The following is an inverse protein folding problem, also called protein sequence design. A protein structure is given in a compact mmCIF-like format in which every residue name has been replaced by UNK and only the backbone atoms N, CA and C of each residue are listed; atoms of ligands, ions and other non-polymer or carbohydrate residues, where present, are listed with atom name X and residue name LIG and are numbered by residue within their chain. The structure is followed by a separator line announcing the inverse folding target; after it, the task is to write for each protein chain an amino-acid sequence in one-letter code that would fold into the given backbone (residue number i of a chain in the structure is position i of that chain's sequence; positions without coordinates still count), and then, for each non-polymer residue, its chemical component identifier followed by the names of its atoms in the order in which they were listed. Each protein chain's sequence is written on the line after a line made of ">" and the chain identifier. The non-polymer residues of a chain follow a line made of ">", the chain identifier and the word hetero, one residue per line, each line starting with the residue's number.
data_IF_298599654339
#
_entry.id   IF_298599654339
#
_cell.length_a   1.000
_cell.length_b   1.000
_cell.length_c   1.000
_cell.angle_alpha   90.00
_cell.angle_beta   90.00
_cell.angle_gamma   90.00
#
_symmetry.space_group_name_H-M   'P 1'
#
loop_
_entity.id
_entity.type
_entity.pdbx_description
1 polymer ?
#
# COMPACT_ATOMS: atom_id res chain seq x y z
N UNK A 1 9.18 -4.79 18.53
CA UNK A 1 9.11 -3.72 19.91
C UNK A 1 8.40 -4.82 20.22
N UNK A 2 9.22 -5.43 21.60
CA UNK A 2 9.05 -5.92 22.47
C UNK A 2 8.23 -5.96 23.78
N UNK A 3 7.43 -6.27 24.31
CA UNK A 3 6.96 -5.38 25.56
C UNK A 3 7.46 -6.07 26.74
N UNK A 4 8.07 -5.10 27.35
CA UNK A 4 8.75 -5.22 28.66
C UNK A 4 7.82 -5.98 29.85
N UNK A 5 7.85 -7.39 29.41
CA UNK A 5 6.94 -8.23 30.28
C UNK A 5 8.01 -8.49 31.66
N UNK A 6 9.08 -7.89 32.05
CA UNK A 6 9.69 -7.82 33.71
C UNK A 6 9.31 -7.05 34.14
N UNK A 7 8.85 -5.28 33.53
CA UNK A 7 8.18 -4.47 33.94
C UNK A 7 6.52 -4.55 34.71
N UNK A 8 6.04 -5.14 33.89
CA UNK A 8 4.78 -6.09 33.82
C UNK A 8 4.56 -7.08 35.61
N UNK A 9 5.97 -7.51 35.11
CA UNK A 9 5.64 -8.89 35.93
C UNK A 9 5.80 -7.99 37.84
N UNK A 10 6.57 -6.90 37.92
CA UNK A 10 7.07 -6.34 38.82
C UNK A 10 6.23 -5.36 39.38
N UNK A 11 5.39 -4.78 38.53
CA UNK A 11 4.15 -4.10 38.70
C UNK A 11 3.29 -4.92 39.77
N UNK A 12 3.26 -6.11 38.73
CA UNK A 12 1.65 -7.09 39.74
C UNK A 12 2.07 -7.77 40.80
N UNK A 13 3.92 -8.17 40.99
CA UNK A 13 3.77 -8.68 42.03
C UNK A 13 3.93 -7.74 43.34
N UNK A 14 3.83 -6.64 43.03
CA UNK A 14 3.74 -5.57 44.23
C UNK A 14 2.29 -5.13 44.94
N UNK A 15 1.42 -6.44 44.58
CA UNK A 15 0.36 -6.50 44.54
C UNK A 15 -0.25 -7.55 44.39
N UNK A 16 0.04 -8.74 44.35
CA UNK A 16 -0.27 -10.12 43.87
C UNK A 16 0.39 -10.81 44.47
N UNK A 17 0.60 -12.43 44.87
CA UNK A 17 1.73 -13.24 45.03
C UNK A 17 2.28 -13.66 43.44
N UNK A 18 3.41 -13.89 43.63
CA UNK A 18 4.23 -14.61 42.53
C UNK A 18 3.50 -15.34 41.59
N UNK A 19 3.01 -16.19 41.84
CA UNK A 19 2.10 -17.72 41.57
C UNK A 19 1.35 -16.74 40.34
N UNK A 20 0.29 -15.70 40.81
CA UNK A 20 -0.69 -15.02 40.28
C UNK A 20 -0.15 -14.04 39.23
N UNK A 21 0.66 -13.15 39.85
CA UNK A 21 1.58 -12.13 38.97
C UNK A 21 1.95 -12.76 37.52
N UNK A 22 2.75 -14.13 37.96
CA UNK A 22 3.55 -14.53 36.40
C UNK A 22 2.26 -15.14 35.54
N UNK A 23 1.11 -15.60 36.05
CA UNK A 23 0.20 -15.76 35.38
C UNK A 23 -0.63 -15.16 34.46
N UNK A 24 -0.78 -13.62 35.58
CA UNK A 24 -1.81 -12.69 34.23
C UNK A 24 -0.54 -12.02 33.48
N UNK A 25 0.99 -11.66 33.67
CA UNK A 25 1.90 -11.35 32.88
C UNK A 25 1.96 -12.26 31.59
N UNK A 26 1.45 -13.68 31.70
CA UNK A 26 1.75 -14.60 30.57
C UNK A 26 0.60 -14.66 29.82
N UNK A 27 -0.36 -14.62 30.39
CA UNK A 27 -1.45 -14.46 29.62
C UNK A 27 -1.83 -13.20 28.74
N UNK A 28 -1.25 -12.19 29.38
CA UNK A 28 -1.10 -10.59 29.14
C UNK A 28 -0.14 -10.67 27.48
N UNK A 29 1.00 -10.94 27.75
CA UNK A 29 1.86 -11.98 27.05
C UNK A 29 1.11 -12.18 25.33
N UNK A 30 0.86 -13.41 25.83
CA UNK A 30 -0.10 -14.32 25.13
C UNK A 30 -1.43 -13.76 24.29
N UNK A 31 -1.97 -12.87 24.63
CA UNK A 31 -3.12 -12.17 24.13
C UNK A 31 -2.58 -10.92 23.31
N UNK A 32 -1.53 -10.34 23.82
CA UNK A 32 -0.86 -9.54 23.06
C UNK A 32 -0.04 -9.94 21.50
N UNK A 33 0.64 -11.43 21.98
CA UNK A 33 1.50 -11.93 20.47
C UNK A 33 -0.11 -12.03 19.80
N UNK A 34 -1.36 -12.45 20.12
CA UNK A 34 -2.43 -12.94 19.22
C UNK A 34 -2.77 -11.86 18.43
N UNK A 35 -2.68 -10.64 19.12
CA UNK A 35 -3.47 -9.50 18.79
C UNK A 35 -1.83 -8.72 17.98
N UNK A 36 -0.77 -8.75 18.03
CA UNK A 36 0.00 -8.47 17.42
C UNK A 36 0.04 -8.69 15.76
N UNK A 37 0.09 -10.45 16.07
CA UNK A 37 -0.29 -11.39 14.93
C UNK A 37 -1.49 -10.80 13.98
N UNK A 38 -2.55 -10.82 14.45
CA UNK A 38 -3.66 -10.33 13.54
C UNK A 38 -3.85 -8.94 12.95
N UNK A 39 -2.85 -8.12 13.96
CA UNK A 39 -2.81 -6.21 13.34
C UNK A 39 -1.71 -6.50 12.17
N UNK A 40 -0.57 -7.69 12.45
CA UNK A 40 0.54 -7.41 11.63
C UNK A 40 -0.41 -7.67 9.90
N UNK A 41 -0.68 -8.28 9.66
CA UNK A 41 -2.20 -8.33 8.21
C UNK A 41 -2.35 -7.07 8.03
N UNK A 42 -2.95 -6.45 8.95
CA UNK A 42 -3.58 -5.27 8.66
C UNK A 42 -3.27 -4.37 8.41
N UNK A 43 -2.05 -3.90 8.83
CA UNK A 43 -1.42 -2.71 9.15
C UNK A 43 -0.42 -3.03 7.30
N UNK A 44 -0.51 -2.08 6.27
CA UNK A 44 0.21 -1.92 5.11
C UNK A 44 1.49 -1.88 5.46
N UNK A 45 2.61 -3.04 5.14
CA UNK A 45 3.90 -2.82 5.56
C UNK A 45 4.51 -1.53 4.34
N UNK A 46 5.78 -1.29 4.80
CA UNK A 46 6.17 0.33 4.18
C UNK A 46 6.68 -0.78 2.25
N UNK A 47 6.89 -2.01 2.60
CA UNK A 47 7.02 -3.13 1.59
C UNK A 47 5.74 -3.30 0.52
N UNK A 48 4.59 -2.96 1.11
CA UNK A 48 2.98 -3.54 0.49
C UNK A 48 3.30 -1.51 0.11
N UNK A 49 3.63 -0.13 0.73
CA UNK A 49 3.67 1.38 -0.03
C UNK A 49 4.57 1.19 -0.90
N UNK A 50 5.86 0.47 -0.90
CA UNK A 50 6.95 0.60 -2.31
C UNK A 50 6.02 -0.50 -3.41
N UNK A 51 5.51 -1.26 -2.80
CA UNK A 51 5.00 -2.24 -4.08
C UNK A 51 3.70 -1.49 -4.75
N UNK A 52 2.99 -0.65 -4.17
CA UNK A 52 1.93 0.19 -4.89
C UNK A 52 2.37 1.52 -5.97
N UNK A 53 3.37 2.21 -5.04
CA UNK A 53 4.19 3.12 -5.86
C UNK A 53 4.86 2.55 -7.40
N UNK A 54 5.57 1.27 -7.05
CA UNK A 54 6.33 0.72 -8.54
C UNK A 54 4.83 0.34 -9.63
N UNK A 55 3.65 0.11 -8.81
CA UNK A 55 3.02 -0.12 -9.73
C UNK A 55 1.72 1.27 -10.22
N UNK A 56 2.20 1.93 -9.77
CA UNK A 56 1.35 3.08 -9.92
C UNK A 56 2.53 3.83 -11.18
N UNK A 57 4.03 3.38 -10.21
CA UNK A 57 4.87 4.01 -11.80
C UNK A 57 4.96 3.22 -13.05
N UNK A 58 4.65 1.94 -13.26
CA UNK A 58 4.23 1.03 -14.28
C UNK A 58 2.60 1.74 -15.16
N UNK A 59 1.87 1.40 -14.17
CA UNK A 59 1.13 2.41 -15.14
C UNK A 59 1.06 3.63 -15.76
N UNK A 60 1.59 4.58 -15.24
CA UNK A 60 2.02 5.98 -15.57
C UNK A 60 2.42 5.70 -16.50
N UNK A 61 3.79 5.09 -17.01
CA UNK A 61 4.44 4.63 -17.76
C UNK A 61 3.27 4.10 -19.21
N UNK A 62 3.00 3.01 -18.92
CA UNK A 62 1.79 2.79 -20.24
C UNK A 62 0.68 3.48 -20.16
N UNK A 63 0.19 4.38 -19.63
CA UNK A 63 -0.75 5.14 -20.01
C UNK A 63 0.29 6.72 -21.09
N UNK A 64 1.78 7.00 -20.56
CA UNK A 64 2.22 7.79 -21.08
C UNK A 64 2.58 7.08 -22.65
N UNK A 65 2.70 5.75 -22.86
CA UNK A 65 2.89 5.49 -24.19
C UNK A 65 1.70 5.18 -25.11
N UNK A 66 0.23 4.67 -24.27
CA UNK A 66 -0.89 4.77 -25.00
C UNK A 66 -1.21 6.13 -25.64
N UNK A 67 -0.69 7.36 -24.63
CA UNK A 67 -1.06 8.52 -25.35
C UNK A 67 -0.20 8.87 -26.42
N UNK A 68 0.80 8.32 -26.84
CA UNK A 68 1.61 8.77 -28.01
C UNK A 68 0.90 8.11 -29.37
N UNK A 69 0.62 7.21 -29.10
CA UNK A 69 -0.27 6.47 -30.62
C UNK A 69 -1.72 6.87 -30.31
N UNK A 70 -2.18 7.39 -29.65
CA UNK A 70 -3.88 8.06 -29.57
C UNK A 70 -3.57 9.86 -30.15
N UNK A 71 -2.09 10.30 -30.08
CA UNK A 71 -1.96 11.59 -30.78
C UNK A 71 -1.65 11.36 -31.59
N UNK A 72 -0.71 10.44 -32.37
CA UNK A 72 -0.68 10.18 -33.69
C UNK A 72 -1.96 9.64 -34.25
N UNK A 73 -2.57 9.04 -33.74
CA UNK A 73 -3.90 8.96 -34.65
C UNK A 73 -4.65 9.94 -34.82
N UNK A 74 -4.94 10.90 -34.07
CA UNK A 74 -5.41 12.16 -34.20
C UNK A 74 -4.88 12.84 -35.12
N UNK A 75 -3.70 13.49 -35.37
CA UNK A 75 -2.79 14.28 -36.28
C UNK A 75 -3.13 13.37 -37.73
N UNK A 76 -3.30 12.09 -38.10
CA UNK A 76 -3.51 11.36 -39.13
C UNK A 76 -5.25 11.75 -39.33
N UNK A 77 -6.00 11.89 -38.70
CA UNK A 77 -7.46 12.07 -39.10
C UNK A 77 -7.32 13.68 -38.95
N UNK A 78 -7.15 14.61 -38.49
CA UNK A 78 -7.15 15.75 -38.24
C UNK A 78 -6.36 15.96 -39.95
N UNK A 79 -5.14 15.72 -40.07
CA UNK A 79 -4.70 15.96 -41.93
C UNK A 79 -5.21 15.28 -42.76
N UNK A 80 -5.82 14.23 -42.84
CA UNK A 80 -6.63 13.54 -43.62
C UNK A 80 -7.83 14.63 -44.16
N UNK A 81 -8.61 14.64 -43.10
CA UNK A 81 -9.65 15.77 -43.45
C UNK A 81 -9.39 17.19 -43.61
N UNK A 82 -8.31 17.54 -43.52
CA UNK A 82 -8.15 19.02 -43.95
C UNK A 82 -7.13 18.70 -45.93
N UNK A 83 -6.45 17.56 -45.74
CA UNK A 83 -6.35 17.53 -46.72
C UNK A 83 -7.67 17.29 -47.93
N UNK A 84 -8.91 16.15 -47.66
CA UNK A 84 -9.90 16.19 -48.16
C UNK A 84 -10.76 17.65 -48.43
N UNK A 85 -10.58 18.58 -47.59
CA UNK A 85 -11.07 19.96 -47.70
C UNK A 85 -10.54 20.53 -48.81
N UNK A 86 -9.24 20.93 -48.46
CA UNK A 86 -8.40 21.09 -49.15
C UNK A 86 -8.82 20.67 -51.10
N UNK A 87 -8.86 19.39 -51.35
CA UNK A 87 -8.97 18.90 -52.63
C UNK A 87 -10.21 18.42 -52.55
N UNK A 88 -11.43 19.35 -52.37
CA UNK A 88 -12.35 19.65 -52.26
C UNK A 88 -12.52 20.93 -53.20
N UNK A 89 -11.78 21.62 -52.14
CA UNK A 89 -11.74 23.11 -52.28
C UNK A 89 -11.33 23.42 -54.07
N UNK A 90 -10.12 22.92 -54.19
CA UNK A 90 -9.15 22.99 -55.71
C UNK A 90 -9.92 22.65 -56.87
N UNK A 91 -11.01 22.07 -56.36
CA UNK A 91 -11.23 21.21 -57.33
C UNK A 91 -12.63 21.78 -57.98
#
# INVERSE_FOLDING_TARGET
>A
MSVNTLKIYEILSSSLPEKQAKSVTKAIENALEEDWSSKKEVIATKADISKLELKIESIRSELIKWMFIFWISQLGILSGIIFAMLKLYFR
#
